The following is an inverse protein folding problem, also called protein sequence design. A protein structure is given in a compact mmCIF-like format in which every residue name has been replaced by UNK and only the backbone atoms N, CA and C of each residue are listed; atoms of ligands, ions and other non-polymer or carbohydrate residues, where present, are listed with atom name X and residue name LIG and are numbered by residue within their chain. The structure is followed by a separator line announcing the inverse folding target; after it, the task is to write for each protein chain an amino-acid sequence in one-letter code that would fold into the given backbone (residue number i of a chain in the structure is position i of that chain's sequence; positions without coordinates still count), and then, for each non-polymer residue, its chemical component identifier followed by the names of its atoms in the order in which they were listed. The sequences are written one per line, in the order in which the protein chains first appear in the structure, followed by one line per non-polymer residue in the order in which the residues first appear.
data_IF_707750201957
#
_entry.id   IF_707750201957
#
_cell.length_a   1.000
_cell.length_b   1.000
_cell.length_c   1.000
_cell.angle_alpha   90.00
_cell.angle_beta   90.00
_cell.angle_gamma   90.00
#
_symmetry.space_group_name_H-M   'P 1'
#
loop_
_entity.id
_entity.type
_entity.pdbx_description
1 polymer ?
#
# COMPACT_ATOMS: atom_id res chain seq x y z
N UNK A 1 1.94 -15.40 21.04
CA UNK A 1 2.52 -16.19 19.83
C UNK A 1 3.98 -15.49 19.94
N UNK A 2 5.05 -16.75 20.25
CA UNK A 2 6.48 -16.35 20.37
C UNK A 2 7.17 -15.68 18.96
N UNK A 3 7.67 -14.44 19.20
CA UNK A 3 8.66 -14.22 18.18
C UNK A 3 9.30 -14.88 17.83
N UNK A 4 9.17 -14.70 15.82
CA UNK A 4 10.35 -15.84 15.47
C UNK A 4 12.07 -15.85 16.29
N UNK A 5 12.60 -17.00 16.22
CA UNK A 5 13.99 -16.93 16.97
C UNK A 5 15.07 -16.20 15.85
N UNK A 6 15.89 -15.26 16.37
CA UNK A 6 16.85 -14.73 15.65
C UNK A 6 17.39 -15.19 14.58
N UNK A 7 17.91 -16.69 15.04
CA UNK A 7 17.72 -17.81 13.91
C UNK A 7 17.76 -17.66 12.54
N UNK A 8 16.14 -17.97 12.39
CA UNK A 8 14.96 -17.91 11.34
C UNK A 8 15.37 -16.98 10.83
N UNK A 9 15.72 -15.46 11.53
CA UNK A 9 15.65 -13.99 10.14
C UNK A 9 16.90 -13.75 9.55
N UNK A 10 18.11 -15.03 10.04
CA UNK A 10 19.47 -14.63 9.57
C UNK A 10 20.20 -14.86 8.34
N UNK A 11 19.41 -14.12 6.72
CA UNK A 11 20.52 -13.43 6.51
C UNK A 11 19.84 -12.55 5.57
N UNK A 12 18.37 -13.18 4.86
CA UNK A 12 17.46 -12.65 3.63
C UNK A 12 16.53 -11.55 4.54
N UNK A 13 16.32 -11.63 5.35
CA UNK A 13 15.45 -10.61 6.24
C UNK A 13 15.76 -9.51 6.62
N UNK A 14 17.37 -9.42 7.36
CA UNK A 14 17.41 -8.26 7.88
C UNK A 14 18.32 -7.34 6.55
N UNK A 15 18.91 -7.77 5.65
CA UNK A 15 18.99 -7.30 4.80
C UNK A 15 17.97 -6.70 3.81
N UNK A 16 16.72 -7.54 3.65
CA UNK A 16 15.31 -7.17 3.27
C UNK A 16 14.97 -5.47 3.75
N UNK A 17 14.71 -5.59 4.96
CA UNK A 17 14.54 -4.65 5.99
C UNK A 17 15.47 -3.61 6.08
N UNK A 18 16.53 -3.64 5.68
CA UNK A 18 17.87 -2.46 6.12
C UNK A 18 17.26 -1.38 5.18
N UNK A 19 17.41 -0.34 5.89
CA UNK A 19 17.20 1.02 5.58
C UNK A 19 15.08 1.58 5.32
N UNK A 20 14.84 0.39 5.83
CA UNK A 20 13.22 0.47 5.78
C UNK A 20 12.35 0.97 7.37
N UNK A 21 11.24 1.65 6.70
CA UNK A 21 10.77 1.78 8.24
C UNK A 21 10.24 0.87 8.86
N UNK A 22 10.45 -0.59 8.86
CA UNK A 22 10.39 -1.87 9.10
C UNK A 22 12.17 -2.11 10.53
N UNK A 23 12.81 -1.65 9.76
CA UNK A 23 14.19 -1.60 10.48
C UNK A 23 14.49 -1.57 12.04
N UNK A 24 14.08 -0.71 12.33
CA UNK A 24 14.15 0.53 14.37
C UNK A 24 13.07 0.93 14.50
N UNK A 25 12.93 1.28 15.77
CA UNK A 25 13.54 -0.17 16.51
C UNK A 25 12.84 -1.56 17.15
N UNK A 26 11.99 -2.05 16.54
CA UNK A 26 11.76 -3.09 17.26
C UNK A 26 10.88 -4.06 15.73
N UNK A 27 11.09 -3.83 14.17
CA UNK A 27 10.45 -4.81 13.40
C UNK A 27 9.27 -4.18 13.33
N UNK A 28 8.74 -3.08 12.77
CA UNK A 28 7.30 -2.30 13.35
C UNK A 28 6.37 -3.32 12.15
N UNK A 29 4.72 -3.75 12.76
CA UNK A 29 4.22 -4.64 12.43
C UNK A 29 3.16 -4.06 11.55
N UNK A 30 2.17 -4.01 10.22
CA UNK A 30 1.32 -3.03 9.81
C UNK A 30 0.06 -4.39 9.46
N UNK A 31 -1.65 -3.53 9.37
CA UNK A 31 -2.25 -4.76 9.08
C UNK A 31 -2.92 -4.56 8.10
N UNK A 32 -3.61 -5.47 7.37
CA UNK A 32 -4.52 -5.82 6.11
C UNK A 32 -5.98 -6.40 6.69
N UNK A 33 -7.08 -5.69 6.39
CA UNK A 33 -8.17 -6.29 6.47
C UNK A 33 -8.37 -7.07 5.19
N UNK A 34 -9.18 -8.55 5.54
CA UNK A 34 -9.71 -9.36 4.14
C UNK A 34 -10.62 -9.86 5.00
N UNK A 35 -11.83 -10.54 3.96
CA UNK A 35 -12.68 -11.25 3.96
C UNK A 35 -13.15 -12.60 3.56
N UNK A 36 -11.48 -12.59 2.67
CA UNK A 36 -11.25 -14.16 2.12
C UNK A 36 -10.02 -14.29 2.34
N UNK A 37 -9.55 -15.78 2.16
CA UNK A 37 -8.48 -16.09 2.55
C UNK A 37 -7.42 -16.10 0.87
N UNK A 38 -6.38 -16.11 0.94
CA UNK A 38 -5.62 -15.66 -0.14
C UNK A 38 -4.02 -16.11 0.26
N UNK A 39 -3.68 -16.24 -0.76
CA UNK A 39 -1.71 -16.50 -0.38
C UNK A 39 -0.68 -15.20 -1.17
N UNK A 40 -1.37 -14.33 -1.85
CA UNK A 40 -1.05 -13.37 -2.83
C UNK A 40 -1.82 -12.12 -2.21
N UNK A 41 -0.76 -10.89 -2.15
CA UNK A 41 -1.37 -10.03 -2.31
C UNK A 41 -1.41 -9.20 -3.51
N UNK A 42 -2.75 -8.74 -4.02
CA UNK A 42 -2.82 -7.61 -5.21
C UNK A 42 -1.72 -6.64 -4.82
N UNK A 43 -1.33 -5.58 -6.36
CA UNK A 43 -0.58 -4.53 -6.22
C UNK A 43 -1.73 -3.23 -5.35
N UNK A 44 -0.91 -2.52 -4.95
CA UNK A 44 -1.46 -1.34 -3.96
C UNK A 44 -2.21 -1.71 -2.78
N UNK A 45 -1.83 -3.18 -2.20
CA UNK A 45 -2.53 -2.82 -1.02
C UNK A 45 -2.67 -2.25 0.01
N UNK A 46 -3.52 -1.86 0.91
CA UNK A 46 -3.71 -1.34 2.02
C UNK A 46 -2.71 -1.63 3.25
N UNK A 47 -2.14 -0.99 4.02
CA UNK A 47 -1.83 -1.62 5.21
C UNK A 47 -1.86 -0.53 5.99
N UNK A 48 -2.00 -0.43 7.45
CA UNK A 48 -2.31 0.70 8.58
C UNK A 48 -1.97 0.01 10.15
N UNK A 49 -2.24 0.24 11.15
CA UNK A 49 -2.32 -0.24 12.76
C UNK A 49 -3.61 -1.17 12.75
N UNK A 50 -3.57 -2.20 13.60
CA UNK A 50 -4.75 -3.10 14.03
C UNK A 50 -5.88 -2.66 14.18
N UNK A 51 -5.71 -0.88 14.63
CA UNK A 51 -7.10 -0.50 14.81
C UNK A 51 -7.58 0.23 13.49
N UNK A 52 -6.35 0.55 12.46
CA UNK A 52 -6.99 1.12 11.13
C UNK A 52 -7.40 0.16 10.71
N UNK A 53 -7.07 -0.93 10.68
CA UNK A 53 -7.62 -2.38 9.98
C UNK A 53 -8.99 -2.57 10.19
N UNK A 54 -9.17 -2.33 11.63
CA UNK A 54 -10.38 -3.09 12.44
C UNK A 54 -11.79 -1.82 12.12
N UNK A 55 -10.97 -0.98 12.02
CA UNK A 55 -12.09 0.08 11.94
C UNK A 55 -12.65 0.16 9.88
N UNK A 56 -11.99 -0.23 9.69
CA UNK A 56 -12.61 -0.39 8.24
C UNK A 56 -12.97 -1.46 7.98
N UNK A 57 -12.83 -2.95 8.66
CA UNK A 57 -13.13 -3.85 8.94
C UNK A 57 -15.10 -3.86 9.10
N UNK A 58 -15.05 -2.94 10.17
CA UNK A 58 -16.39 -2.97 11.04
C UNK A 58 -17.21 -2.13 10.01
N UNK A 59 -16.86 -0.81 9.29
CA UNK A 59 -17.65 -0.30 8.15
C UNK A 59 -18.51 -1.36 7.19
N UNK A 60 -17.35 -2.63 6.62
CA UNK A 60 -18.24 -3.19 5.88
C UNK A 60 -18.66 -4.17 6.40
N UNK A 61 -19.26 -4.82 7.78
CA UNK A 61 -20.26 -5.53 7.99
C UNK A 61 -19.92 -7.22 7.82
N UNK A 62 -18.58 -7.49 7.74
CA UNK A 62 -17.90 -8.60 7.55
C UNK A 62 -17.30 -9.46 7.81
N UNK A 63 -17.09 -10.64 8.60
CA UNK A 63 -16.23 -11.52 8.79
C UNK A 63 -15.14 -11.48 8.40
N UNK A 64 -14.10 -10.37 9.19
CA UNK A 64 -12.71 -10.09 8.46
C UNK A 64 -12.01 -10.87 9.09
N UNK A 65 -10.84 -11.09 8.80
CA UNK A 65 -9.24 -11.47 9.55
C UNK A 65 -8.34 -10.41 8.94
N UNK A 66 -7.39 -10.31 10.07
CA UNK A 66 -5.98 -9.85 10.14
C UNK A 66 -5.19 -10.27 9.39
N UNK A 67 -4.52 -10.07 8.40
CA UNK A 67 -3.06 -9.92 8.12
C UNK A 67 -2.07 -9.22 8.56
N UNK A 68 -1.27 -9.62 9.30
CA UNK A 68 -0.37 -9.06 9.96
C UNK A 68 1.19 -8.93 9.12
N UNK A 69 1.86 -7.99 8.76
CA UNK A 69 3.07 -7.94 7.84
C UNK A 69 4.33 -7.50 8.72
N UNK A 70 5.59 -6.96 8.03
CA UNK A 70 6.35 -6.30 7.76
C UNK A 70 6.23 -5.57 6.61
N UNK A 71 7.55 -4.23 6.50
CA UNK A 71 7.16 -3.28 5.45
C UNK A 71 8.64 -3.15 5.08
N UNK A 72 9.25 -3.33 3.96
CA UNK A 72 10.46 -3.08 3.61
C UNK A 72 9.90 -1.76 2.66
N UNK A 73 9.76 -0.51 3.13
CA UNK A 73 9.53 0.64 2.47
C UNK A 73 10.51 1.47 2.90
N UNK A 74 11.08 2.26 2.10
CA UNK A 74 12.41 2.67 2.26
C UNK A 74 12.57 4.46 1.79
N UNK A 75 11.52 5.39 1.20
CA UNK A 75 11.33 6.26 0.36
C UNK A 75 9.63 6.53 0.58
N UNK A 76 8.88 6.86 1.25
CA UNK A 76 7.62 7.24 0.70
C UNK A 76 7.49 8.21 0.31
N UNK A 77 6.61 8.60 -0.54
CA UNK A 77 5.83 9.84 -0.54
C UNK A 77 4.74 9.90 0.02
N UNK A 78 4.94 11.13 0.98
CA UNK A 78 4.11 11.85 2.20
C UNK A 78 2.90 12.22 1.78
N UNK A 79 1.47 12.27 1.77
CA UNK A 79 -0.18 12.73 1.27
C UNK A 79 -1.03 12.68 2.74
N UNK A 80 -2.21 13.14 2.43
CA UNK A 80 -3.27 13.41 3.77
C UNK A 80 -4.28 12.10 2.62
N UNK A 81 -4.84 11.48 3.60
CA UNK A 81 -6.22 11.56 3.73
C UNK A 81 -7.07 12.41 4.17
N UNK A 82 -7.89 13.09 2.58
CA UNK A 82 -9.03 13.69 2.89
C UNK A 82 -10.11 13.20 2.11
N UNK A 83 -10.45 11.90 2.69
CA UNK A 83 -11.52 11.18 1.99
C UNK A 83 -11.95 11.67 0.69
N UNK A 84 -10.92 11.92 -0.16
CA UNK A 84 -11.30 11.82 -1.73
C UNK A 84 -10.02 11.45 -2.31
N UNK A 85 -9.28 10.43 -1.73
CA UNK A 85 -7.98 9.74 -1.69
C UNK A 85 -8.27 8.70 -2.68
N UNK A 86 -9.87 8.14 -2.72
CA UNK A 86 -10.01 6.97 -3.53
C UNK A 86 -9.39 7.84 -5.57
N UNK A 87 -9.79 8.72 -5.65
CA UNK A 87 -9.17 9.09 -6.98
C UNK A 87 -7.47 9.44 -7.31
N UNK A 88 -7.21 8.50 -8.05
CA UNK A 88 -5.24 8.96 -8.52
C UNK A 88 -5.61 9.72 -8.97
N UNK A 89 -5.89 10.48 -10.23
CA UNK A 89 -6.05 12.25 -10.71
C UNK A 89 -5.80 13.05 -9.84
N UNK A 90 -6.88 12.92 -8.82
CA UNK A 90 -6.46 14.40 -7.18
C UNK A 90 -5.17 13.71 -7.13
N UNK A 91 -4.40 12.41 -6.23
CA UNK A 91 -3.71 12.15 -6.32
C UNK A 91 -2.52 12.46 -6.99
N UNK A 92 -2.22 12.68 -7.83
CA UNK A 92 -1.54 12.85 -9.35
C UNK A 92 -1.38 14.42 -9.37
N UNK A 93 -2.65 15.04 -9.10
CA UNK A 93 -2.31 16.70 -9.32
C UNK A 93 -2.03 16.97 -7.47
N UNK A 94 -2.20 16.50 -7.00
CA UNK A 94 -1.23 17.36 -5.55
C UNK A 94 0.64 17.05 -5.51
N UNK A 95 0.34 15.42 -6.00
CA UNK A 95 1.53 15.42 -6.39
C UNK A 95 2.44 16.23 -6.85
N UNK A 96 1.85 16.90 -7.96
CA UNK A 96 2.60 18.34 -8.74
C UNK A 96 2.58 19.14 -8.01
N UNK A 97 1.55 19.37 -7.14
CA UNK A 97 1.49 20.88 -6.17
C UNK A 97 2.88 20.61 -5.19
N UNK A 98 2.76 19.85 -4.88
CA UNK A 98 4.02 19.38 -3.81
C UNK A 98 5.22 19.29 -4.29
N UNK A 99 5.25 19.29 -5.81
CA UNK A 99 6.80 19.15 -6.29
C UNK A 99 7.27 18.08 -6.60
N UNK A 100 6.22 16.83 -6.13
CA UNK A 100 7.16 15.57 -5.96
C UNK A 100 6.84 14.70 -7.50
N UNK A 101 6.42 15.43 -8.32
CA UNK A 101 6.34 14.92 -9.76
C UNK A 101 6.21 16.59 -10.73
N UNK A 102 6.33 16.29 -11.76
CA UNK A 102 6.07 17.61 -12.84
C UNK A 102 4.74 17.42 -13.39
N UNK A 103 4.67 17.88 -14.58
CA UNK A 103 3.23 18.45 -15.02
C UNK A 103 3.02 17.80 -16.13
N UNK A 104 4.27 17.19 -16.51
CA UNK A 104 4.32 16.18 -17.85
C UNK A 104 3.95 14.81 -17.14
N UNK A 105 4.45 14.65 -16.01
CA UNK A 105 4.14 13.41 -15.39
C UNK A 105 2.98 13.45 -15.11
N UNK A 106 1.59 14.35 -14.48
CA UNK A 106 0.69 14.01 -14.22
C UNK A 106 -0.09 14.10 -15.98
N UNK A 107 0.05 14.71 -16.90
CA UNK A 107 -0.30 14.24 -18.17
C UNK A 107 -0.49 12.75 -18.73
N UNK A 108 0.96 12.61 -18.54
CA UNK A 108 1.73 11.05 -18.55
C UNK A 108 0.44 10.18 -17.97
N UNK A 109 0.05 10.46 -16.77
CA UNK A 109 -0.90 9.64 -15.73
C UNK A 109 -2.25 9.52 -16.32
N UNK A 110 -2.57 10.64 -16.59
CA UNK A 110 -4.05 11.60 -17.18
C UNK A 110 -4.19 9.99 -18.35
N UNK A 111 -3.32 10.19 -19.21
CA UNK A 111 -3.73 9.48 -21.06
C UNK A 111 -3.36 8.07 -20.24
N UNK A 112 -2.60 7.82 -19.74
CA UNK A 112 -2.90 6.02 -19.29
C UNK A 112 -4.05 5.61 -18.45
N UNK A 113 -4.86 6.62 -17.42
CA UNK A 113 -5.94 6.26 -16.73
C UNK A 113 -6.95 6.49 -17.94
N UNK A 114 -7.18 7.23 -18.70
CA UNK A 114 -7.97 7.60 -19.85
C UNK A 114 -7.80 6.14 -20.55
N UNK A 115 -6.81 5.79 -21.34
CA UNK A 115 -6.63 4.55 -21.98
C UNK A 115 -7.26 3.02 -21.68
N UNK A 116 -6.78 3.14 -20.27
CA UNK A 116 -7.02 1.56 -19.22
C UNK A 116 -8.72 1.79 -19.06
N UNK A 117 -9.14 3.16 -18.76
CA UNK A 117 -10.18 3.10 -18.43
C UNK A 117 -11.60 2.30 -19.38
N UNK A 118 -11.50 1.74 -20.70
CA UNK A 118 -12.09 0.84 -21.64
C UNK A 118 -12.03 -0.44 -20.89
N UNK A 119 -10.44 -0.39 -20.24
CA UNK A 119 -10.44 -2.20 -19.63
C UNK A 119 -11.61 -2.39 -18.70
N UNK A 120 -11.97 -1.35 -18.02
CA UNK A 120 -12.75 -1.63 -16.33
C UNK A 120 -14.37 -1.87 -17.28
N UNK A 121 -14.49 -1.79 -18.31
CA UNK A 121 -16.13 -1.86 -18.85
C UNK A 121 -16.11 -3.29 -18.98
N UNK A 122 -16.61 -4.13 -17.95
CA UNK A 122 -16.96 -5.25 -17.49
C UNK A 122 -16.76 -6.44 -16.51
N UNK A 123 -15.63 -5.55 -15.59
CA UNK A 123 -15.08 -6.26 -14.21
C UNK A 123 -15.88 -6.24 -13.30
N UNK A 124 -18.05 -6.40 -13.44
CA UNK A 124 -18.95 -6.70 -12.19
C UNK A 124 -17.93 -6.23 -11.19
N UNK A 125 -18.29 -6.96 -10.03
CA UNK A 125 -18.16 -6.87 -8.58
C UNK A 125 -16.34 -6.99 -8.48
N UNK A 126 -15.67 -7.13 -9.51
CA UNK A 126 -13.99 -6.65 -9.25
C UNK A 126 -13.95 -5.26 -9.58
N UNK A 127 -15.32 -4.45 -10.28
CA UNK A 127 -14.97 -3.21 -10.91
C UNK A 127 -13.86 -2.30 -10.32
N UNK A 128 -14.45 -2.28 -8.52
CA UNK A 128 -13.79 -1.25 -7.80
C UNK A 128 -11.99 -1.45 -7.49
N UNK A 129 -12.03 -2.53 -7.65
CA UNK A 129 -10.17 -3.46 -7.10
C UNK A 129 -9.25 -3.00 -8.44
N UNK A 130 -10.35 -3.33 -9.74
CA UNK A 130 -9.42 -3.24 -10.91
C UNK A 130 -9.32 -1.64 -11.26
N UNK A 131 -10.36 -1.32 -10.85
CA UNK A 131 -10.30 0.36 -11.24
C UNK A 131 -9.27 1.23 -10.63
N UNK A 132 -8.99 0.52 -8.61
CA UNK A 132 -7.83 0.94 -8.22
C UNK A 132 -6.15 0.44 -8.86
N UNK A 133 -6.37 -0.66 -9.10
CA UNK A 133 -5.08 -1.04 -9.34
C UNK A 133 -4.43 -0.67 -10.83
N UNK A 134 -5.05 -0.21 -12.05
CA UNK A 134 -5.31 -0.16 -13.09
C UNK A 134 -5.16 1.39 -13.31
N UNK A 135 -5.44 2.12 -12.57
CA UNK A 135 -5.50 3.99 -11.93
C UNK A 135 -3.97 4.35 -11.38
N UNK A 136 -3.89 3.43 -10.40
CA UNK A 136 -2.72 3.81 -9.60
C UNK A 136 -1.71 3.03 -10.04
N UNK A 137 -1.61 2.15 -11.01
CA UNK A 137 -0.03 1.49 -11.67
C UNK A 137 0.46 3.17 -12.66
N UNK A 138 0.00 3.96 -13.19
CA UNK A 138 0.69 4.92 -14.08
C UNK A 138 1.07 5.82 -12.69
N UNK A 139 0.31 6.03 -11.62
CA UNK A 139 0.79 7.01 -10.54
C UNK A 139 2.26 6.55 -10.23
N UNK A 140 1.94 5.29 -9.47
CA UNK A 140 3.02 4.52 -9.07
C UNK A 140 4.78 4.87 -9.82
N UNK A 141 4.72 4.44 -11.02
CA UNK A 141 5.42 4.32 -12.21
C UNK A 141 6.38 5.29 -11.92
N UNK A 142 5.32 7.18 -12.19
CA UNK A 142 5.90 8.24 -12.24
C UNK A 142 6.53 8.52 -10.94
N UNK A 143 6.36 7.97 -9.35
CA UNK A 143 6.64 8.17 -8.62
C UNK A 143 8.04 7.42 -7.64
N UNK A 144 8.05 6.37 -8.82
CA UNK A 144 9.11 5.10 -9.20
C UNK A 144 10.51 5.95 -9.54
N UNK A 145 9.80 6.39 -10.92
CA UNK A 145 11.04 7.48 -11.67
C UNK A 145 12.00 7.95 -11.08
N UNK A 146 11.29 8.86 -9.75
CA UNK A 146 11.90 9.82 -8.84
C UNK A 146 12.39 9.01 -7.58
N UNK A 147 11.76 8.07 -7.38
CA UNK A 147 12.89 7.37 -6.08
C UNK A 147 11.46 6.57 -5.36
N UNK A 148 10.92 7.21 -5.31
CA UNK A 148 9.73 6.65 -4.17
C UNK A 148 8.89 5.57 -4.20
N UNK A 149 8.97 4.71 -3.34
CA UNK A 149 8.49 3.39 -3.28
C UNK A 149 7.19 3.13 -2.53
N UNK A 150 6.55 4.28 -2.04
CA UNK A 150 4.90 3.73 -1.58
C UNK A 150 4.21 5.05 -1.09
N UNK A 151 3.26 5.20 -1.29
CA UNK A 151 2.04 6.29 0.11
C UNK A 151 2.31 5.89 1.36
N UNK A 152 2.46 7.42 1.81
CA UNK A 152 2.73 7.46 3.40
C UNK A 152 1.37 8.09 3.03
N UNK A 153 0.50 8.05 4.36
CA UNK A 153 -0.55 8.97 4.64
C UNK A 153 -1.43 8.84 6.36
N UNK A 154 -1.37 9.93 7.07
CA UNK A 154 -2.57 10.26 8.02
C UNK A 154 -4.04 9.90 7.69
N UNK A 155 -4.17 9.07 8.73
CA UNK A 155 -5.50 8.48 8.69
C UNK A 155 -6.34 9.48 9.08
N UNK A 156 -7.04 9.93 8.33
CA UNK A 156 -8.33 11.09 8.69
C UNK A 156 -9.78 10.16 9.64
N UNK A 157 -10.14 9.02 8.95
CA UNK A 157 -11.04 8.09 9.83
C UNK A 157 -10.93 6.94 10.25
N UNK A 158 -9.88 6.15 9.51
CA UNK A 158 -9.56 4.98 10.57
C UNK A 158 -8.91 5.49 11.46
N UNK A 159 -8.69 4.85 12.76
CA UNK A 159 -7.80 5.02 13.91
C UNK A 159 -6.83 6.51 13.63
N UNK A 160 -8.11 7.63 13.45
CA UNK A 160 -7.22 8.72 13.49
C UNK A 160 -6.34 9.34 13.76
N UNK A 161 -4.99 10.00 12.70
CA UNK A 161 -3.95 10.63 13.35
C UNK A 161 -3.07 9.29 13.21
N UNK A 162 -3.20 8.19 13.10
CA UNK A 162 -2.22 6.92 12.84
C UNK A 162 -1.60 7.14 11.39
N UNK A 163 -0.60 6.20 11.09
CA UNK A 163 -0.18 6.57 9.64
C UNK A 163 -0.06 5.19 8.98
N UNK A 164 -0.74 5.54 7.50
CA UNK A 164 -1.09 3.77 6.87
C UNK A 164 -0.15 4.30 5.56
N UNK A 165 0.22 2.65 4.95
CA UNK A 165 1.14 2.66 4.01
C UNK A 165 0.33 2.25 2.78
N UNK A 166 0.70 2.24 1.19
CA UNK A 166 0.22 1.81 0.38
C UNK A 166 1.92 1.40 -0.47
N UNK A 167 2.29 0.20 -0.34
CA UNK A 167 3.76 -0.17 -1.08
C UNK A 167 2.98 -0.18 -2.36
N UNK A 168 4.18 0.02 -3.72
CA UNK A 168 4.00 0.31 -4.95
C UNK A 168 4.50 -1.14 -5.61
N UNK A 169 5.08 -2.10 -4.92
CA UNK A 169 5.28 -3.58 -5.30
C UNK A 169 5.50 -4.44 -3.88
N UNK A 170 5.12 -5.82 -4.51
CA UNK A 170 4.45 -7.03 -3.23
C UNK A 170 5.70 -6.95 -2.72
N UNK A 171 7.09 -7.43 -3.24
CA UNK A 171 8.22 -7.99 -2.97
C UNK A 171 8.65 -6.85 -1.38
N UNK A 172 7.59 -6.10 -1.49
CA UNK A 172 7.50 -4.90 -0.35
C UNK A 172 7.23 -5.79 0.96
N UNK A 173 6.18 -6.36 0.47
CA UNK A 173 5.78 -7.06 2.18
C UNK A 173 6.02 -8.35 2.04
N UNK A 174 6.38 -8.41 3.47
CA UNK A 174 6.36 -9.93 4.42
C UNK A 174 5.89 -10.37 5.22
N UNK A 175 5.81 -11.15 4.98
CA UNK A 175 4.46 -12.26 6.15
C UNK A 175 5.06 -12.34 7.78
N UNK A 176 4.03 -12.24 8.64
CA UNK A 176 4.86 -12.06 9.93
C UNK A 176 5.27 -13.61 10.30
N UNK A 177 4.09 -14.56 9.82
CA UNK A 177 4.04 -15.95 10.26
C UNK A 177 4.59 -17.16 8.95
N UNK A 178 5.44 -16.29 8.06
CA UNK A 178 5.87 -16.50 6.87
C UNK A 178 7.74 -16.59 6.99
N UNK A 179 8.24 -17.43 6.70
CA UNK A 179 9.55 -17.51 6.36
C UNK A 179 9.74 -17.30 4.97
N UNK A 180 8.73 -17.20 4.39
CA UNK A 180 9.19 -16.75 2.61
C UNK A 180 8.53 -15.47 2.82
N UNK A 181 8.68 -14.37 1.97
CA UNK A 181 8.10 -12.93 1.75
C UNK A 181 7.85 -13.38 0.37
N UNK A 182 7.28 -13.86 -0.40
CA UNK A 182 6.98 -14.19 -1.51
C UNK A 182 5.55 -15.43 -1.59
N UNK A 183 5.15 -15.58 -0.60
CA UNK A 183 4.08 -16.20 -0.81
C UNK A 183 2.98 -16.21 -1.72
#
# INVERSE_FOLDING_TARGET
MTKPSQDQLNNGFETWVDGSISAAPVYQTFFHATAIEFDEFEPFPHFGTLQAATDRSYHRQSKHRFVEVWLAIKRPWTTYDNSSSNQVSQLAMHAVQEGAIDAHALQRILDRITTDAVKWQGAGSRYSAMKWQLSMRPFADELQAVGYDALCYENAVEDKGSTSFIPFETNQIWWVDSNDPQR
#
